data_IF_239313358115
#
_entry.id   IF_239313358115
#
_cell.length_a   1.000
_cell.length_b   1.000
_cell.length_c   1.000
_cell.angle_alpha   90.00
_cell.angle_beta   90.00
_cell.angle_gamma   90.00
#
_symmetry.space_group_name_H-M   'P 1'
#
loop_
_entity.id
_entity.type
_entity.pdbx_description
1 polymer ?
#
# COMPACT_ATOMS: atom_id res chain seq x y z
N UNK A 1 -12.24 12.22 -3.67
CA UNK A 1 -12.24 10.90 -2.64
C UNK A 1 -11.59 11.59 -1.09
N UNK A 2 -12.40 11.92 -0.28
CA UNK A 2 -11.17 12.60 1.16
C UNK A 2 -11.18 11.50 1.95
N UNK A 3 -10.19 11.20 2.71
CA UNK A 3 -9.54 9.89 3.75
C UNK A 3 -8.95 10.74 4.91
N UNK A 4 -9.03 9.83 6.20
CA UNK A 4 -9.01 10.58 7.35
C UNK A 4 -8.11 9.04 7.93
N UNK A 5 -6.37 9.27 8.49
CA UNK A 5 -5.93 8.38 8.64
C UNK A 5 -5.76 8.28 9.94
N UNK A 6 -5.59 7.14 11.43
CA UNK A 6 -6.13 7.32 12.56
C UNK A 6 -5.66 6.40 12.95
N UNK A 7 -5.26 6.48 14.66
CA UNK A 7 -4.73 5.31 15.63
C UNK A 7 -5.62 5.10 16.01
N UNK A 8 -5.70 3.60 16.09
CA UNK A 8 -7.32 2.79 16.25
C UNK A 8 -6.53 2.48 17.93
N UNK A 9 -7.65 2.77 19.03
CA UNK A 9 -7.54 3.06 20.54
C UNK A 9 -8.80 1.64 21.26
N UNK A 10 -7.68 0.82 21.56
CA UNK A 10 -9.11 -0.25 22.51
C UNK A 10 -9.13 0.32 23.50
N UNK A 11 -10.61 -0.12 24.42
CA UNK A 11 -11.63 -0.23 25.65
C UNK A 11 -10.79 0.27 26.58
N UNK A 12 -9.11 -0.14 26.98
CA UNK A 12 -8.41 0.52 27.50
C UNK A 12 -7.46 1.91 27.31
N UNK A 13 -7.78 2.23 26.13
CA UNK A 13 -7.09 3.55 26.19
C UNK A 13 -5.06 3.25 24.93
N UNK A 14 -5.39 1.58 24.92
CA UNK A 14 -4.38 1.20 24.52
C UNK A 14 -4.80 1.38 22.94
N UNK A 15 -3.29 1.81 22.17
CA UNK A 15 -3.17 1.66 20.45
C UNK A 15 -2.86 0.55 20.18
N UNK A 16 -3.77 0.37 19.11
CA UNK A 16 -3.55 -1.46 18.76
C UNK A 16 -3.47 -1.53 16.98
N UNK A 17 -4.00 -0.26 16.08
CA UNK A 17 -3.48 -0.36 14.69
C UNK A 17 -3.64 1.15 14.45
N UNK A 18 -2.99 1.00 13.49
CA UNK A 18 -3.35 2.22 12.18
C UNK A 18 -4.17 1.91 11.47
N UNK A 19 -5.14 2.96 11.02
CA UNK A 19 -6.08 2.27 10.23
C UNK A 19 -6.46 3.71 9.28
N UNK A 20 -6.82 3.74 7.61
CA UNK A 20 -7.60 4.99 7.02
C UNK A 20 -9.23 4.22 6.81
N UNK A 21 -9.89 5.69 6.69
CA UNK A 21 -11.06 6.01 6.63
C UNK A 21 -11.24 7.05 5.22
N UNK A 22 -12.16 6.23 4.41
CA UNK A 22 -12.85 7.05 3.65
C UNK A 22 -13.92 7.83 3.34
N UNK A 23 -14.04 8.67 2.48
CA UNK A 23 -15.38 9.67 2.31
C UNK A 23 -15.63 9.96 1.03
N UNK A 24 -16.99 9.34 0.78
CA UNK A 24 -17.48 8.14 1.06
C UNK A 24 -17.16 7.20 1.66
N UNK A 25 -17.91 6.46 2.49
CA UNK A 25 -16.93 4.96 2.64
C UNK A 25 -16.90 3.99 1.38
N UNK A 26 -15.59 3.52 1.72
CA UNK A 26 -15.19 2.77 0.36
C UNK A 26 -14.39 1.42 1.40
N UNK A 27 -15.01 0.17 1.51
CA UNK A 27 -14.75 -1.16 2.96
C UNK A 27 -13.46 -1.62 1.79
N UNK A 28 -13.46 -1.75 0.24
CA UNK A 28 -12.69 -2.43 -0.77
C UNK A 28 -11.04 -1.87 -0.17
N UNK A 29 -10.91 -0.36 -0.17
CA UNK A 29 -9.58 0.41 -0.20
C UNK A 29 -9.13 0.64 1.44
N UNK A 30 -10.07 0.51 2.28
CA UNK A 30 -9.73 0.35 3.59
C UNK A 30 -9.11 -1.11 4.33
N UNK A 31 -10.29 -2.14 3.37
CA UNK A 31 -9.35 -3.50 3.77
C UNK A 31 -7.72 -3.89 3.15
N UNK A 32 -8.16 -3.14 1.80
CA UNK A 32 -6.83 -2.95 0.65
C UNK A 32 -5.05 -2.42 2.12
N UNK A 33 -5.29 -1.55 2.51
CA UNK A 33 -4.54 -0.84 3.18
C UNK A 33 -4.21 -1.74 4.76
N UNK A 34 -5.49 -1.76 5.29
CA UNK A 34 -5.06 -2.93 6.30
C UNK A 34 -4.33 -4.14 6.15
N UNK A 35 -4.73 -4.58 5.05
CA UNK A 35 -3.96 -6.21 4.52
C UNK A 35 -2.46 -6.31 4.40
N UNK A 36 -1.60 -5.09 4.11
CA UNK A 36 -0.80 -5.04 3.75
C UNK A 36 0.09 -5.04 5.47
N UNK A 37 0.94 -6.07 5.10
CA UNK A 37 1.80 -6.43 6.76
C UNK A 37 2.65 -5.38 6.92
N UNK A 38 2.87 -5.04 7.97
CA UNK A 38 3.91 -4.07 8.52
C UNK A 38 5.30 -4.18 8.36
N UNK A 39 5.68 -5.54 8.21
CA UNK A 39 7.05 -6.03 7.46
C UNK A 39 7.13 -5.75 6.11
N UNK A 40 5.99 -5.74 5.39
CA UNK A 40 6.06 -5.80 4.07
C UNK A 40 6.14 -4.34 3.25
N UNK A 41 5.50 -3.34 4.44
CA UNK A 41 5.75 -1.73 3.87
C UNK A 41 7.10 -1.38 3.56
N UNK A 42 8.13 -1.74 3.50
CA UNK A 42 9.20 -0.84 2.69
C UNK A 42 8.79 -1.52 1.46
N UNK A 43 9.05 -3.19 1.51
CA UNK A 43 8.80 -3.44 -0.39
C UNK A 43 7.70 -3.22 -0.64
N UNK A 44 6.53 -3.10 -0.11
CA UNK A 44 5.24 -2.76 -0.98
C UNK A 44 5.09 -0.88 -1.39
N UNK A 45 6.18 -0.05 -0.87
CA UNK A 45 6.09 0.93 -1.64
C UNK A 45 7.42 0.79 -2.57
N UNK A 46 8.22 0.02 -2.42
CA UNK A 46 8.99 -0.34 -3.73
C UNK A 46 8.41 -0.33 -4.59
N UNK A 47 7.65 -1.27 -4.80
CA UNK A 47 6.77 -1.84 -6.28
C UNK A 47 5.78 -0.73 -6.43
N UNK A 48 5.38 0.20 -5.82
CA UNK A 48 4.62 1.04 -5.96
C UNK A 48 5.04 2.20 -6.45
N UNK A 49 6.78 2.56 -6.43
CA UNK A 49 7.14 3.71 -6.76
C UNK A 49 7.90 3.26 -8.21
N UNK A 50 8.04 1.84 -8.44
CA UNK A 50 8.12 1.68 -9.66
C UNK A 50 6.83 1.44 -10.94
N UNK A 51 5.85 1.60 -10.23
CA UNK A 51 5.01 1.66 -11.16
C UNK A 51 4.60 0.10 -11.59
N UNK A 52 4.50 -0.91 -10.66
CA UNK A 52 4.66 -2.39 -10.98
C UNK A 52 3.38 -2.86 -10.11
N UNK A 53 2.73 -3.94 -11.05
CA UNK A 53 1.70 -4.98 -10.61
C UNK A 53 2.32 -5.34 -9.58
N UNK A 54 2.05 -5.43 -8.44
CA UNK A 54 2.08 -6.23 -7.42
C UNK A 54 0.93 -7.22 -6.67
N UNK A 55 0.95 -8.24 -6.19
CA UNK A 55 0.05 -9.45 -5.30
C UNK A 55 0.79 -9.88 -3.92
N UNK A 56 -0.39 -9.71 -2.76
CA UNK A 56 0.11 -9.86 -1.56
C UNK A 56 -1.20 -11.04 -1.44
N UNK A 57 -1.06 -11.07 0.18
CA UNK A 57 -2.57 -12.58 0.26
C UNK A 57 -3.27 -12.01 0.42
N UNK A 58 -4.58 -12.20 -0.54
CA UNK A 58 -5.69 -12.14 -0.32
C UNK A 58 -6.02 -10.31 -1.52
N UNK A 59 -5.18 -9.70 -1.40
CA UNK A 59 -4.68 -8.11 -2.26
C UNK A 59 -3.78 -8.67 -3.83
N UNK A 60 -4.50 -7.55 -4.31
CA UNK A 60 -3.51 -7.69 -5.76
C UNK A 60 -3.71 -5.93 -6.30
N UNK A 61 -2.99 -5.50 -7.02
CA UNK A 61 -2.58 -4.10 -7.30
C UNK A 61 -2.63 -4.37 -9.05
N UNK A 62 -3.06 -3.65 -9.74
CA UNK A 62 -2.46 -3.82 -11.33
C UNK A 62 -2.46 -2.68 -11.88
N UNK A 63 -1.42 -2.11 -12.41
CA UNK A 63 -0.88 -0.86 -13.09
C UNK A 63 -1.82 -0.62 -14.53
N UNK A 64 -2.44 0.05 -14.83
CA UNK A 64 -2.82 -0.25 -16.50
C UNK A 64 -1.25 -0.43 -17.66
N UNK A 65 -0.15 -0.28 -17.29
CA UNK A 65 0.42 -0.25 -17.99
C UNK A 65 1.20 -1.75 -18.19
N UNK A 66 0.73 -2.56 -17.11
CA UNK A 66 1.22 -4.02 -16.95
C UNK A 66 -0.04 -5.19 -17.62
N UNK A 67 -1.23 -4.46 -17.53
CA UNK A 67 -2.25 -5.36 -17.79
C UNK A 67 -2.35 -5.43 -19.16
N UNK A 68 -3.03 -6.86 -20.07
CA UNK A 68 -2.82 -7.07 -21.28
C UNK A 68 -4.37 -7.05 -21.57
N UNK A 69 -4.94 -7.06 -22.65
CA UNK A 69 -6.38 -7.01 -23.26
C UNK A 69 -7.46 -8.12 -22.31
N UNK A 70 -6.84 -9.42 -21.90
CA UNK A 70 -7.68 -9.81 -21.10
C UNK A 70 -8.40 -9.28 -19.65
N UNK A 71 -7.28 -8.95 -19.25
CA UNK A 71 -7.32 -8.48 -17.93
C UNK A 71 -7.87 -7.03 -18.01
N UNK A 72 -8.17 -6.20 -19.42
CA UNK A 72 -9.24 -5.30 -19.74
C UNK A 72 -10.15 -6.08 -19.86
N UNK A 73 -10.47 -7.07 -20.41
CA UNK A 73 -12.29 -7.84 -20.33
C UNK A 73 -12.82 -8.12 -18.97
N UNK A 74 -11.73 -8.32 -18.77
CA UNK A 74 -12.06 -9.23 -16.92
C UNK A 74 -12.34 -7.61 -16.06
N UNK A 75 -11.13 -6.83 -15.48
CA UNK A 75 -11.58 -5.60 -15.41
C UNK A 75 -13.28 -4.68 -15.74
N UNK A 76 -13.26 -5.18 -17.13
CA UNK A 76 -14.67 -4.90 -17.61
C UNK A 76 -15.45 -5.25 -16.98
N UNK A 77 -15.94 -6.64 -17.22
CA UNK A 77 -16.89 -7.22 -16.34
C UNK A 77 -17.08 -7.12 -15.21
N UNK A 78 -16.03 -6.49 -14.33
CA UNK A 78 -16.32 -6.61 -12.99
C UNK A 78 -17.11 -5.22 -12.36
N UNK A 79 -16.34 -4.26 -13.06
CA UNK A 79 -15.96 -2.71 -12.95
C UNK A 79 -17.35 -2.51 -13.92
N UNK A 80 -17.66 -2.89 -14.69
CA UNK A 80 -18.68 -2.43 -16.04
C UNK A 80 -17.57 -1.56 -16.62
N UNK A 81 -16.55 -1.03 -16.48
CA UNK A 81 -16.04 -0.48 -17.47
C UNK A 81 -14.60 -0.31 -17.72
N UNK A 82 -13.48 -0.53 -18.50
CA UNK A 82 -12.31 -0.44 -18.63
C UNK A 82 -11.30 0.41 -17.64
N UNK A 83 -10.21 -0.17 -17.44
CA UNK A 83 -9.31 0.73 -16.32
C UNK A 83 -8.61 1.71 -17.65
N UNK A 84 -8.26 2.82 -17.26
CA UNK A 84 -7.69 3.89 -17.97
C UNK A 84 -6.39 4.61 -17.84
N UNK A 85 -5.55 4.77 -18.68
CA UNK A 85 -4.16 5.84 -18.18
C UNK A 85 -4.44 6.39 -17.54
N UNK A 86 -3.64 5.80 -16.03
CA UNK A 86 -3.35 6.58 -14.97
C UNK A 86 -4.42 6.59 -13.71
N UNK A 87 -4.93 5.17 -14.02
CA UNK A 87 -5.54 4.93 -13.30
C UNK A 87 -4.85 3.35 -12.48
N UNK A 88 -5.23 2.57 -11.54
CA UNK A 88 -4.70 1.25 -10.85
C UNK A 88 -6.36 1.16 -10.65
N UNK A 89 -5.87 -0.58 -10.76
CA UNK A 89 -6.92 -1.66 -10.78
C UNK A 89 -6.67 -2.40 -9.58
N UNK A 90 -7.58 -2.53 -7.84
CA UNK A 90 -7.22 -3.15 -7.17
C UNK A 90 -8.49 -3.85 -6.49
N UNK A 91 -7.90 -5.02 -6.16
CA UNK A 91 -8.66 -6.09 -5.76
C UNK A 91 -8.27 -6.34 -4.16
N UNK A 92 -9.36 -6.62 -3.69
CA UNK A 92 -9.87 -7.32 -2.01
C UNK A 92 -10.37 -8.74 -2.23
N UNK A 93 -9.77 -9.79 -1.90
CA UNK A 93 -10.94 -10.98 -2.31
C UNK A 93 -12.17 -10.90 -1.53
N UNK A 94 -11.94 -10.64 -0.35
CA UNK A 94 -13.23 -10.33 0.49
C UNK A 94 -14.32 -9.30 0.34
N UNK A 95 -13.75 -7.89 -0.28
CA UNK A 95 -13.78 -6.43 0.28
C UNK A 95 -14.47 -6.02 -1.64
N UNK A 96 -14.23 -6.64 -2.59
CA UNK A 96 -14.72 -6.43 -3.43
C UNK A 96 -13.21 -5.45 -4.21
N UNK A 97 -13.73 -5.03 -5.59
CA UNK A 97 -12.65 -4.52 -6.06
C UNK A 97 -13.04 -2.99 -5.89
N UNK A 98 -11.89 -1.99 -6.83
CA UNK A 98 -12.11 -1.01 -6.81
C UNK A 98 -11.02 0.00 -8.34
N UNK A 99 -11.43 0.62 -8.94
CA UNK A 99 -10.33 1.82 -9.58
C UNK A 99 -10.11 3.10 -8.88
N UNK A 100 -9.15 3.63 -8.78
CA UNK A 100 -8.49 4.91 -8.36
C UNK A 100 -7.48 5.16 -8.94
N UNK A 101 -7.38 6.70 -9.05
CA UNK A 101 -6.10 6.95 -9.90
C UNK A 101 -5.20 6.99 -8.99
N UNK A 102 -4.09 6.64 -9.87
CA UNK A 102 -2.38 6.13 -9.50
C UNK A 102 -1.94 7.47 -8.85
N UNK A 103 -1.97 8.98 -9.01
CA UNK A 103 -1.31 9.66 -8.47
C UNK A 103 -2.42 10.35 -7.06
N UNK A 104 -3.62 9.24 -6.84
CA UNK A 104 -4.14 9.82 -5.36
C UNK A 104 -3.61 8.29 -4.58
N UNK A 105 -3.69 7.46 -5.42
CA UNK A 105 -3.20 5.72 -4.34
C UNK A 105 -1.65 6.58 -3.92
N UNK A 106 -0.69 6.91 -4.93
CA UNK A 106 0.59 7.28 -4.65
C UNK A 106 0.38 8.24 -3.13
N UNK A 107 -0.85 9.39 -2.92
CA UNK A 107 -0.67 10.00 -2.38
C UNK A 107 -0.73 9.83 -0.39
N UNK A 108 -2.51 8.57 -0.97
CA UNK A 108 -2.53 8.11 -0.14
C UNK A 108 -1.43 6.97 0.58
N UNK A 109 -1.21 5.92 -0.35
CA UNK A 109 0.03 5.40 0.39
C UNK A 109 1.35 6.51 1.43
N UNK A 110 1.39 7.42 0.20
CA UNK A 110 2.46 8.33 1.52
C UNK A 110 2.45 8.84 2.86
N UNK A 111 1.06 9.50 2.75
CA UNK A 111 0.33 9.70 3.86
C UNK A 111 0.26 8.81 4.58
N UNK A 112 -0.35 7.42 4.78
CA UNK A 112 -0.37 6.62 5.53
C UNK A 112 0.54 5.57 6.11
N UNK A 113 1.67 5.90 5.01
CA UNK A 113 3.32 5.27 5.41
C UNK A 113 3.79 5.92 6.26
N UNK A 114 3.78 7.47 6.26
CA UNK A 114 4.28 8.79 7.02
C UNK A 114 4.10 7.99 8.30
N UNK A 115 2.68 7.99 8.56
CA UNK A 115 1.65 7.41 9.88
C UNK A 115 2.14 6.35 10.66
N UNK A 116 2.61 5.12 9.57
CA UNK A 116 3.05 4.07 9.92
C UNK A 116 4.66 4.14 10.86
N UNK A 117 5.28 4.68 9.90
CA UNK A 117 7.05 4.83 10.31
C UNK A 117 6.43 6.14 12.16
N UNK A 118 6.14 6.62 11.83
CA UNK A 118 6.53 7.54 12.94
C UNK A 118 5.81 7.00 14.04
N UNK A 119 4.60 5.74 14.01
CA UNK A 119 4.22 4.96 14.79
C UNK A 119 4.79 3.72 15.47
N UNK A 120 5.34 3.13 14.56
CA UNK A 120 6.35 1.84 14.32
C UNK A 120 7.65 1.91 14.71
N UNK A 121 8.45 3.39 13.99
CA UNK A 121 9.87 3.55 14.03
C UNK A 121 10.71 3.71 15.49
N UNK A 122 10.37 2.80 16.67
CA UNK A 122 11.15 2.68 18.05
C UNK A 122 10.68 1.03 18.20
N UNK A 123 9.84 0.23 17.11
CA UNK A 123 9.46 -1.13 17.54
C UNK A 123 10.26 -1.76 17.08
N UNK A 124 11.13 -2.65 18.15
CA UNK A 124 12.40 -3.72 18.02
C UNK A 124 11.73 -4.70 17.15
N UNK A 125 10.53 -5.28 17.80
CA UNK A 125 10.25 -6.44 17.38
C UNK A 125 9.52 -6.32 15.80
N UNK A 126 9.36 -5.34 15.26
CA UNK A 126 9.04 -5.12 14.23
C UNK A 126 10.41 -5.01 13.17
N UNK A 127 11.45 -4.74 13.64
CA UNK A 127 12.64 -4.42 13.30
C UNK A 127 13.29 -6.20 13.13
N UNK A 128 13.06 -6.99 14.22
CA UNK A 128 13.55 -8.35 14.20
C UNK A 128 12.75 -8.94 13.44
N UNK A 129 11.88 -9.31 13.31
CA UNK A 129 10.80 -9.90 12.31
C UNK A 129 11.09 -9.45 11.21
N UNK A 130 11.36 -8.17 10.71
CA UNK A 130 11.89 -8.01 8.99
C UNK A 130 13.12 -8.43 8.84
N UNK A 131 14.20 -8.28 9.81
CA UNK A 131 15.65 -9.11 9.75
C UNK A 131 15.26 -10.68 9.41
N UNK A 132 14.61 -11.39 10.27
CA UNK A 132 13.93 -12.85 10.05
C UNK A 132 13.58 -13.22 8.96
N UNK A 133 12.80 -12.31 8.29
CA UNK A 133 12.12 -12.53 6.53
C UNK A 133 12.90 -12.58 5.89
N UNK A 134 14.00 -11.58 5.58
CA UNK A 134 14.59 -11.73 4.72
C UNK A 134 16.09 -12.14 5.05
N UNK A 135 16.10 -13.15 6.19
CA UNK A 135 17.19 -14.02 6.30
C UNK A 135 16.92 -15.10 5.77
N UNK A 136 15.94 -15.71 5.97
CA UNK A 136 15.09 -16.89 5.37
C UNK A 136 14.72 -16.76 3.37
N UNK A 137 15.00 -15.61 3.13
CA UNK A 137 14.69 -15.40 1.97
C UNK A 137 15.27 -15.00 0.77
N UNK A 138 16.65 -14.31 1.09
CA UNK A 138 17.79 -13.73 0.63
C UNK A 138 19.19 -13.50 1.19
N UNK A 139 19.63 -13.75 2.59
CA UNK A 139 20.49 -13.44 3.30
C UNK A 139 21.30 -12.13 2.90
N UNK A 140 19.99 -11.06 3.19
CA UNK A 140 20.81 -9.90 2.98
C UNK A 140 21.76 -9.15 4.43
N UNK A 141 22.11 -8.53 4.75
CA UNK A 141 23.08 -7.87 5.77
C UNK A 141 22.61 -6.84 5.93
N UNK A 142 22.66 -6.18 7.38
CA UNK A 142 22.42 -5.06 8.24
C UNK A 142 20.88 -4.18 7.58
N UNK A 143 19.84 -5.28 7.23
CA UNK A 143 18.24 -4.73 7.36
C UNK A 143 18.10 -4.03 8.67
N UNK A 144 17.54 -2.68 8.53
CA UNK A 144 16.19 -2.17 9.51
C UNK A 144 15.31 -1.41 9.09
N UNK A 145 14.17 -2.13 9.37
CA UNK A 145 13.16 -1.86 8.64
C UNK A 145 12.53 -0.62 8.61
N UNK A 146 13.50 0.49 9.54
CA UNK A 146 13.11 1.51 9.74
C UNK A 146 13.94 2.57 8.54
N UNK A 147 15.17 2.24 8.62
CA UNK A 147 15.81 2.78 7.13
C UNK A 147 15.19 2.65 5.99
N UNK A 148 14.67 0.96 5.60
CA UNK A 148 14.23 0.62 4.08
C UNK A 148 12.78 1.39 4.33
N UNK A 149 12.06 1.69 5.27
CA UNK A 149 11.20 2.19 5.36
C UNK A 149 11.17 3.91 4.85
N UNK A 150 11.91 4.42 5.45
CA UNK A 150 12.53 5.91 4.79
C UNK A 150 12.88 6.04 3.86
N UNK A 151 13.91 5.08 3.69
CA UNK A 151 14.43 5.21 2.14
C UNK A 151 12.94 4.99 1.20
N UNK A 152 12.62 4.04 1.02
CA UNK A 152 11.15 3.69 0.05
C UNK A 152 10.18 5.14 -0.02
N UNK A 153 9.89 5.26 1.39
CA UNK A 153 9.34 7.08 1.20
C UNK A 153 9.95 7.99 0.60
N UNK A 154 10.93 7.88 0.77
CA UNK A 154 11.76 9.21 -0.31
C UNK A 154 11.60 8.69 -1.58
N UNK A 155 11.77 7.64 -2.30
CA UNK A 155 11.19 7.21 -3.77
C UNK A 155 10.41 7.45 -4.20
N UNK A 156 8.97 7.31 -3.33
CA UNK A 156 7.51 7.06 -3.70
C UNK A 156 7.24 9.16 -3.69
N UNK A 157 8.18 10.01 -3.02
CA UNK A 157 7.96 11.04 -2.66
C UNK A 157 8.55 11.86 -3.85
N UNK A 158 9.44 11.24 -4.31
CA UNK A 158 10.28 11.58 -6.02
C UNK A 158 9.20 11.37 -6.73
N UNK A 159 8.30 9.99 -7.28
CA UNK A 159 7.70 9.63 -8.26
C UNK A 159 6.20 10.92 -7.77
N UNK A 160 5.80 11.11 -6.49
CA UNK A 160 4.47 12.08 -6.42
C UNK A 160 5.01 13.47 -6.91
N UNK A 161 6.65 14.07 -6.82
CA UNK A 161 6.66 15.22 -7.03
C UNK A 161 7.01 15.53 -8.61
N UNK A 162 7.41 14.45 -9.56
CA UNK A 162 7.48 14.35 -10.75
C UNK A 162 6.52 14.56 -11.45
N UNK A 163 5.42 13.96 -11.14
CA UNK A 163 3.53 13.79 -11.15
C UNK A 163 3.07 15.56 -11.56
N UNK A 164 3.46 16.16 -10.47
CA UNK A 164 3.09 17.89 -10.49
C UNK A 164 3.65 18.90 -11.18
N UNK A 165 4.85 18.50 -12.00
CA UNK A 165 5.55 18.88 -13.26
C UNK A 165 4.61 18.88 -15.08
#
# INVERSE_FOLDING_TARGET
MQYIIRNRIDNEGKMYRVDIDFIPENLSLSAFFSQINLIYYPDFIIDIYSSSSTGYEYISLRMFSDIDWEDQLWIKSVMGRELCLGEIFLHHEFMGDNIISESLFDKILYDYSIKILDTYKEDNNLNNDYINWYQDENGKKNLHWKKDMIHSLSKLSQKIALEKK
#
